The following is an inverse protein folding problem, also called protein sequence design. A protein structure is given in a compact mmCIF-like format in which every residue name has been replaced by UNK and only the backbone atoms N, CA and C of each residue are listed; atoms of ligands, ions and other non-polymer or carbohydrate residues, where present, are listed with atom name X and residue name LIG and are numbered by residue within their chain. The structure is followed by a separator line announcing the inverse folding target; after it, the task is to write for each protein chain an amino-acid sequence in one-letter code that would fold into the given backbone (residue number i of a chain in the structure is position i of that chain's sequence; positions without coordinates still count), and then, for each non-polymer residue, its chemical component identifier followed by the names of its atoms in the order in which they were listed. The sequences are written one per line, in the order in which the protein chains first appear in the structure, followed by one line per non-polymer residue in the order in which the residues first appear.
data_IF_106435793093
#
_entry.id   IF_106435793093
#
_cell.length_a   1.000
_cell.length_b   1.000
_cell.length_c   1.000
_cell.angle_alpha   90.00
_cell.angle_beta   90.00
_cell.angle_gamma   90.00
#
_symmetry.space_group_name_H-M   'P 1'
#
loop_
_entity.id
_entity.type
_entity.pdbx_description
1 polymer ?
#
# COMPACT_ATOMS: atom_id res chain seq x y z
N UNK A 1 -36.24 -11.53 20.72
CA UNK A 1 -34.73 -10.85 21.36
C UNK A 1 -34.15 -10.48 19.82
N UNK A 2 -34.10 -9.02 19.77
CA UNK A 2 -33.53 -8.86 18.47
C UNK A 2 -32.12 -8.33 18.44
N UNK A 3 -31.14 -8.73 17.53
CA UNK A 3 -29.83 -8.56 17.91
C UNK A 3 -29.51 -7.69 16.94
N UNK A 4 -28.90 -6.46 17.73
CA UNK A 4 -28.58 -4.87 17.01
C UNK A 4 -27.29 -5.58 16.30
N UNK A 5 -27.24 -5.27 15.37
CA UNK A 5 -26.50 -5.66 14.08
C UNK A 5 -25.35 -3.69 13.85
N UNK A 6 -24.44 -3.73 14.92
CA UNK A 6 -23.85 -2.80 14.18
C UNK A 6 -23.06 -2.85 13.17
N UNK A 7 -23.29 -1.75 12.30
CA UNK A 7 -22.47 -1.71 10.24
C UNK A 7 -21.57 -1.09 11.32
N UNK A 8 -20.19 -1.69 10.18
CA UNK A 8 -18.79 -1.81 10.28
C UNK A 8 -19.09 -0.24 9.47
N UNK A 9 -18.08 0.73 10.15
CA UNK A 9 -17.56 1.58 9.24
C UNK A 9 -17.19 1.45 7.63
N UNK A 10 -17.94 2.26 6.61
CA UNK A 10 -17.13 1.98 5.28
C UNK A 10 -16.23 3.11 5.12
N UNK A 11 -14.99 2.38 4.81
CA UNK A 11 -13.96 3.01 4.13
C UNK A 11 -14.07 2.95 2.84
N UNK A 12 -14.04 4.00 2.10
CA UNK A 12 -13.94 4.24 1.05
C UNK A 12 -12.61 3.84 -0.14
N UNK A 13 -12.91 2.61 -0.61
CA UNK A 13 -12.01 1.82 -1.05
C UNK A 13 -10.49 2.62 -1.91
N UNK A 14 -11.01 3.62 -2.15
CA UNK A 14 -9.93 4.67 -2.83
C UNK A 14 -9.48 5.84 -2.27
N UNK A 15 -9.71 5.67 -0.55
CA UNK A 15 -8.82 6.05 0.21
C UNK A 15 -8.07 5.06 1.40
N UNK A 16 -8.42 3.39 0.51
CA UNK A 16 -7.22 2.65 1.23
C UNK A 16 -5.90 2.86 0.63
N UNK A 17 -5.21 3.20 0.99
CA UNK A 17 -3.86 3.58 0.34
C UNK A 17 -2.39 2.54 1.27
N UNK A 18 -1.76 1.68 0.34
CA UNK A 18 -0.62 1.06 0.85
C UNK A 18 0.72 2.08 0.58
N UNK A 19 1.95 1.70 1.07
CA UNK A 19 3.18 1.80 0.97
C UNK A 19 3.63 1.18 0.39
N UNK A 20 4.92 1.08 -0.69
CA UNK A 20 5.11 0.07 -1.18
C UNK A 20 6.82 1.20 -1.95
N UNK A 21 7.53 0.42 -2.46
CA UNK A 21 8.76 0.81 -3.18
C UNK A 21 8.90 0.85 -4.69
N UNK A 22 9.23 2.08 -5.43
CA UNK A 22 9.01 2.13 -7.03
C UNK A 22 10.83 1.90 -7.10
N UNK A 23 10.69 1.00 -7.77
CA UNK A 23 12.03 0.59 -8.10
C UNK A 23 12.82 1.46 -9.17
N UNK A 24 14.10 1.64 -9.54
CA UNK A 24 14.70 2.80 -10.49
C UNK A 24 14.06 2.12 -12.02
N UNK A 25 13.59 0.75 -12.08
CA UNK A 25 13.27 0.26 -13.10
C UNK A 25 11.58 0.23 -13.53
N UNK A 26 11.43 1.30 -12.83
CA UNK A 26 9.99 1.43 -12.69
C UNK A 26 8.90 0.38 -12.44
N UNK A 27 9.31 -0.22 -11.53
CA UNK A 27 8.68 -1.52 -10.59
C UNK A 27 8.14 -1.52 -9.57
N UNK A 28 7.10 -1.38 -9.11
CA UNK A 28 7.11 -2.07 -7.64
C UNK A 28 7.96 -2.73 -7.02
N UNK A 29 8.87 -2.90 -6.13
CA UNK A 29 9.57 -4.11 -5.32
C UNK A 29 8.37 -5.42 -5.24
N UNK A 30 8.57 -6.48 -5.21
CA UNK A 30 7.90 -7.79 -5.47
C UNK A 30 7.45 -7.91 -3.48
N UNK A 31 7.31 -7.39 -2.54
CA UNK A 31 7.22 -7.85 -1.47
C UNK A 31 6.22 -6.24 -0.80
N UNK A 32 5.61 -6.79 0.38
CA UNK A 32 3.95 -5.91 0.97
C UNK A 32 4.95 -5.15 1.96
N UNK A 33 4.82 -4.23 2.74
CA UNK A 33 5.15 -3.80 3.68
C UNK A 33 4.30 -3.01 4.88
N UNK A 34 4.65 -3.42 5.88
CA UNK A 34 3.29 -2.95 6.94
C UNK A 34 3.27 -1.33 7.43
N UNK A 35 4.24 -0.59 7.13
CA UNK A 35 4.41 0.45 7.10
C UNK A 35 5.13 1.51 6.26
N UNK A 36 5.04 2.73 5.98
CA UNK A 36 6.00 3.85 5.51
C UNK A 36 7.78 3.39 6.09
N UNK A 37 8.07 3.46 7.23
CA UNK A 37 9.11 2.88 8.09
C UNK A 37 9.90 1.76 7.88
N UNK A 38 9.49 0.85 7.38
CA UNK A 38 9.79 -0.64 6.95
C UNK A 38 9.95 -0.53 5.29
N UNK A 39 9.17 0.43 4.71
CA UNK A 39 9.66 0.74 3.14
C UNK A 39 10.45 1.91 3.07
N UNK A 40 10.82 2.75 4.05
CA UNK A 40 11.90 3.26 3.55
C UNK A 40 13.69 2.59 4.62
N UNK A 41 13.41 1.38 5.31
CA UNK A 41 14.73 0.61 5.88
C UNK A 41 14.96 -0.04 4.44
N UNK A 42 14.08 -0.33 4.16
CA UNK A 42 14.46 -1.37 2.57
C UNK A 42 14.79 -0.75 1.81
N UNK A 43 14.43 0.20 1.03
CA UNK A 43 14.64 0.98 -0.24
C UNK A 43 16.04 1.25 -0.27
N UNK A 44 16.55 1.29 -1.52
CA UNK A 44 17.75 1.50 -1.88
C UNK A 44 17.79 2.96 -2.64
N UNK A 45 17.70 4.41 -2.05
CA UNK A 45 17.64 5.68 -2.34
C UNK A 45 18.76 5.96 -3.61
N UNK A 46 20.07 5.91 -3.30
CA UNK A 46 21.15 5.66 -4.07
C UNK A 46 21.14 5.20 -5.21
N UNK A 47 20.37 3.86 -5.43
CA UNK A 47 19.97 3.01 -6.61
C UNK A 47 18.84 3.75 -7.32
N UNK A 48 18.58 4.52 -6.82
CA UNK A 48 16.79 5.49 -7.54
C UNK A 48 15.67 4.67 -6.62
N UNK A 49 15.53 3.77 -6.03
CA UNK A 49 14.38 3.37 -5.16
C UNK A 49 13.54 4.87 -4.44
N UNK A 50 11.79 5.04 -4.77
CA UNK A 50 11.57 5.65 -4.11
C UNK A 50 10.41 5.41 -3.11
N UNK A 51 10.07 5.46 -1.87
CA UNK A 51 8.80 5.13 -1.48
C UNK A 51 7.62 5.80 -1.81
N UNK A 52 6.66 5.25 -1.81
CA UNK A 52 5.52 5.52 -2.62
C UNK A 52 3.92 5.30 -2.00
N UNK A 53 3.09 5.87 -1.90
CA UNK A 53 1.67 5.30 -1.69
C UNK A 53 0.94 5.43 -2.49
N UNK A 54 0.21 4.32 -2.81
CA UNK A 54 -0.45 3.72 -4.06
C UNK A 54 -1.70 3.71 -3.44
N UNK A 55 -3.12 3.91 -4.12
CA UNK A 55 -4.55 2.97 -4.01
C UNK A 55 -4.24 1.81 -4.57
N UNK A 56 -4.88 0.83 -3.77
CA UNK A 56 -4.74 -0.72 -3.46
C UNK A 56 -5.68 -1.20 -5.35
N UNK A 57 -6.76 -0.28 -4.86
CA UNK A 57 -7.43 -0.60 -6.31
C UNK A 57 -6.65 -0.60 -7.53
N UNK A 58 -5.78 -0.24 -7.66
CA UNK A 58 -4.44 0.26 -8.82
C UNK A 58 -3.75 -1.33 -9.12
N UNK A 59 -3.71 -2.15 -8.57
CA UNK A 59 -3.43 -3.39 -8.47
C UNK A 59 -4.56 -4.03 -9.69
N UNK A 60 -4.14 -3.79 -10.71
CA UNK A 60 -4.25 -5.11 -11.57
C UNK A 60 -3.86 -6.42 -11.65
N UNK A 61 -4.54 -7.52 -11.61
CA UNK A 61 -4.33 -8.67 -11.88
C UNK A 61 -4.28 -8.59 -13.36
N UNK A 62 -3.26 -9.76 -13.35
CA UNK A 62 -2.07 -9.38 -14.63
C UNK A 62 -2.41 -11.59 -15.27
#
# INVERSE_FOLDING_TARGET
METVTTPLPWTDPRDELEVGVLMANGRLAPRRFANRAEAEAWARPEEGDRVVEYNLICECDS
#
